data_IF_074403186257
#
_entry.id   IF_074403186257
#
_cell.length_a   1.000
_cell.length_b   1.000
_cell.length_c   1.000
_cell.angle_alpha   90.00
_cell.angle_beta   90.00
_cell.angle_gamma   90.00
#
_symmetry.space_group_name_H-M   'P 1'
#
loop_
_entity.id
_entity.type
_entity.pdbx_description
1 polymer ?
#
# COMPACT_ATOMS: atom_id res chain seq x y z
N UNK A 1 49.66 -42.77 29.81
CA UNK A 1 50.63 -42.87 28.61
C UNK A 1 50.44 -41.74 28.28
N UNK A 2 51.64 -40.86 27.89
CA UNK A 2 52.04 -39.84 26.78
C UNK A 2 52.54 -40.45 25.30
N UNK A 3 52.14 -40.14 24.36
CA UNK A 3 52.45 -40.73 23.10
C UNK A 3 52.51 -39.49 22.25
N UNK A 4 53.02 -38.67 21.59
CA UNK A 4 53.18 -37.60 20.90
C UNK A 4 52.83 -38.24 19.20
N UNK A 5 52.78 -37.91 18.61
CA UNK A 5 52.87 -37.94 16.95
C UNK A 5 52.34 -37.36 16.18
N UNK A 6 53.11 -36.38 15.45
CA UNK A 6 53.48 -35.60 14.49
C UNK A 6 52.85 -35.41 13.20
N UNK A 7 51.69 -34.43 12.84
CA UNK A 7 51.56 -33.78 11.63
C UNK A 7 51.33 -34.42 10.23
N UNK A 8 50.41 -34.31 9.81
CA UNK A 8 50.27 -33.54 8.70
C UNK A 8 49.37 -32.89 7.84
N UNK A 9 50.07 -31.65 6.96
CA UNK A 9 49.39 -31.01 6.38
C UNK A 9 48.43 -31.45 4.98
N UNK A 10 47.85 -31.55 4.52
CA UNK A 10 47.42 -31.54 3.15
C UNK A 10 46.06 -31.02 2.54
N UNK A 11 46.12 -30.03 2.04
CA UNK A 11 44.65 -29.83 1.33
C UNK A 11 43.93 -28.69 1.79
N UNK A 12 44.00 -27.28 1.48
CA UNK A 12 43.06 -26.45 1.23
C UNK A 12 42.30 -26.54 -0.22
N UNK A 13 40.80 -26.75 0.39
CA UNK A 13 39.33 -26.92 -0.78
C UNK A 13 38.67 -25.12 -0.74
N UNK A 14 39.32 -24.97 -1.72
CA UNK A 14 38.52 -23.36 -1.83
C UNK A 14 37.65 -23.97 -2.00
N UNK A 15 35.70 -24.25 -1.30
CA UNK A 15 34.80 -23.54 -2.32
C UNK A 15 34.42 -22.25 -2.35
N UNK A 16 34.31 -22.11 -3.58
CA UNK A 16 33.89 -20.73 -4.01
C UNK A 16 32.59 -20.80 -3.64
N UNK A 17 31.78 -19.41 -3.84
CA UNK A 17 30.55 -18.77 -4.14
C UNK A 17 29.51 -19.29 -3.73
N UNK A 18 28.59 -19.01 -2.61
CA UNK A 18 26.86 -18.75 -2.68
C UNK A 18 26.74 -17.44 -1.25
N UNK A 19 26.98 -16.38 -1.85
CA UNK A 19 26.58 -15.25 -1.35
C UNK A 19 25.00 -15.03 -1.54
N UNK A 20 24.29 -15.60 -0.47
CA UNK A 20 22.72 -15.48 -0.52
C UNK A 20 23.31 -14.06 0.38
N UNK A 21 22.73 -12.89 -0.45
CA UNK A 21 22.59 -11.57 0.67
C UNK A 21 21.00 -11.66 0.75
N UNK A 22 20.73 -12.38 1.98
CA UNK A 22 19.30 -11.82 2.35
C UNK A 22 19.02 -10.12 2.00
N UNK A 23 18.32 -10.02 1.16
CA UNK A 23 17.90 -8.72 1.37
C UNK A 23 17.12 -8.10 2.38
N UNK A 24 17.81 -7.47 3.17
CA UNK A 24 16.75 -7.36 4.47
C UNK A 24 15.79 -6.71 4.20
N UNK A 25 14.27 -6.36 3.74
CA UNK A 25 12.57 -6.15 3.63
C UNK A 25 13.34 -5.08 4.77
N UNK A 26 13.93 -3.95 4.93
CA UNK A 26 13.74 -2.41 6.05
C UNK A 26 11.87 -2.46 5.78
N UNK A 27 11.30 -2.60 6.91
CA UNK A 27 10.17 -1.68 6.62
C UNK A 27 10.34 -0.73 6.24
N UNK A 28 9.59 -0.36 5.42
CA UNK A 28 9.35 1.58 5.33
C UNK A 28 8.83 2.13 6.55
N UNK A 29 9.55 2.46 6.71
CA UNK A 29 8.45 3.35 7.68
C UNK A 29 7.94 4.33 6.94
N UNK A 30 6.09 4.61 6.74
CA UNK A 30 5.60 5.37 5.88
C UNK A 30 5.75 6.64 5.98
N UNK A 31 6.70 7.27 5.03
CA UNK A 31 6.62 8.91 5.03
C UNK A 31 5.44 9.33 5.36
N UNK A 32 5.10 10.07 6.70
CA UNK A 32 4.56 10.97 7.20
C UNK A 32 4.16 11.87 5.89
N UNK A 33 5.11 11.98 5.36
CA UNK A 33 4.66 13.02 4.28
C UNK A 33 3.92 12.85 3.15
N UNK A 34 3.67 11.43 2.96
CA UNK A 34 2.70 10.84 1.35
C UNK A 34 1.91 11.06 1.98
N UNK A 35 0.84 11.44 3.00
CA UNK A 35 -0.52 11.31 3.32
C UNK A 35 -0.74 12.71 3.58
N UNK A 36 0.15 13.53 3.51
CA UNK A 36 -0.28 15.24 3.58
C UNK A 36 -0.16 15.47 1.94
N UNK A 37 0.14 14.92 1.48
CA UNK A 37 -0.33 15.54 -0.45
C UNK A 37 -1.74 15.44 -0.04
N UNK A 38 -2.77 14.70 0.86
CA UNK A 38 -3.94 14.65 0.66
C UNK A 38 -4.80 16.31 1.33
N UNK A 39 -5.37 16.63 0.62
CA UNK A 39 -5.15 18.48 0.56
C UNK A 39 -7.11 18.11 1.53
N UNK A 40 -7.05 19.24 2.30
CA UNK A 40 -8.43 18.84 3.90
C UNK A 40 -9.44 19.09 2.65
N UNK A 41 -10.66 18.63 2.79
CA UNK A 41 -11.39 18.59 2.50
C UNK A 41 -12.05 17.42 1.30
N UNK A 42 -11.29 16.54 1.41
CA UNK A 42 -11.12 15.51 0.43
C UNK A 42 -10.84 13.97 0.48
N UNK A 43 -11.34 13.39 -0.13
CA UNK A 43 -11.04 11.22 -0.07
C UNK A 43 -10.04 11.86 -1.09
N UNK A 44 -8.92 10.99 -0.45
CA UNK A 44 -7.81 10.37 -1.25
C UNK A 44 -7.51 9.00 -1.88
N UNK A 45 -7.47 8.76 -3.13
CA UNK A 45 -6.85 7.34 -3.07
C UNK A 45 -5.60 7.16 -3.87
N UNK A 46 -4.55 6.13 -3.38
CA UNK A 46 -3.71 6.11 -4.36
C UNK A 46 -3.27 4.76 -4.90
N UNK A 47 -2.15 4.92 -5.35
CA UNK A 47 -1.82 3.09 -6.36
C UNK A 47 -1.05 2.74 -5.51
N UNK A 48 -0.50 2.82 -4.61
CA UNK A 48 0.61 2.32 -3.49
C UNK A 48 0.23 2.29 -2.25
N UNK A 49 0.94 1.86 -1.38
CA UNK A 49 0.39 1.34 0.31
C UNK A 49 0.86 2.96 0.61
N UNK A 50 0.38 3.15 2.27
CA UNK A 50 0.79 4.02 2.55
C UNK A 50 1.04 5.84 2.18
N UNK A 51 -0.13 5.78 1.20
CA UNK A 51 -0.29 7.38 0.82
C UNK A 51 1.09 7.59 -0.91
N UNK A 52 1.77 6.18 -1.04
CA UNK A 52 2.61 6.54 -2.05
C UNK A 52 2.12 6.03 -3.40
N UNK A 53 2.74 6.68 -4.81
CA UNK A 53 2.32 6.48 -5.76
C UNK A 53 1.46 7.25 -6.38
N UNK A 54 0.57 6.89 -7.49
CA UNK A 54 -0.02 7.90 -8.04
C UNK A 54 -1.53 8.33 -7.16
N UNK A 55 -1.69 9.48 -6.86
CA UNK A 55 -2.93 9.87 -6.65
C UNK A 55 -4.07 10.46 -7.42
N UNK A 56 -5.37 9.93 -6.79
CA UNK A 56 -6.41 10.70 -6.98
C UNK A 56 -7.29 11.46 -6.04
N UNK A 57 -7.88 12.10 -5.93
CA UNK A 57 -8.91 12.81 -4.77
C UNK A 57 -10.13 13.36 -5.25
N UNK A 58 -11.06 13.38 -4.88
CA UNK A 58 -12.55 14.06 -4.69
C UNK A 58 -12.91 14.44 -3.73
N UNK A 59 -13.45 15.74 -3.84
CA UNK A 59 -14.27 16.15 -3.04
C UNK A 59 -15.56 16.17 -2.34
N UNK A 60 -16.24 15.37 -3.52
CA UNK A 60 -17.86 14.41 -2.81
C UNK A 60 -17.87 13.58 -4.20
N UNK A 61 -19.09 13.05 -3.81
CA UNK A 61 -18.45 11.48 -4.59
C UNK A 61 -18.50 11.19 -5.83
N UNK A 62 -17.89 10.23 -5.96
CA UNK A 62 -17.77 9.92 -7.33
C UNK A 62 -18.54 8.43 -7.88
N UNK A 63 -19.20 8.51 -9.15
CA UNK A 63 -19.77 7.35 -9.66
C UNK A 63 -18.75 6.24 -10.49
N UNK A 64 -17.82 6.87 -10.90
CA UNK A 64 -16.84 5.97 -12.00
C UNK A 64 -15.15 6.63 -11.62
N UNK A 65 -14.51 5.90 -10.84
CA UNK A 65 -13.01 6.18 -10.44
C UNK A 65 -12.58 6.02 -12.37
N UNK A 66 -13.11 4.94 -12.99
CA UNK A 66 -12.52 4.85 -14.20
C UNK A 66 -12.10 6.08 -15.29
N UNK A 67 -13.35 7.33 -14.73
CA UNK A 67 -13.48 8.10 -15.74
C UNK A 67 -12.45 9.28 -15.21
N UNK A 68 -12.82 9.90 -13.66
CA UNK A 68 -12.42 10.74 -12.83
C UNK A 68 -10.83 10.34 -12.22
N UNK A 69 -10.04 9.33 -12.52
CA UNK A 69 -8.87 9.09 -12.13
C UNK A 69 -7.79 7.98 -13.00
N UNK A 70 -6.77 8.69 -13.61
CA UNK A 70 -6.20 8.37 -14.58
C UNK A 70 -5.36 7.21 -14.37
N UNK A 71 -5.63 6.53 -13.29
CA UNK A 71 -4.67 5.08 -12.85
C UNK A 71 -5.74 4.01 -12.55
N UNK A 72 -6.85 4.16 -12.31
CA UNK A 72 -7.73 3.46 -11.57
C UNK A 72 -8.34 2.20 -12.39
N UNK A 73 -8.30 2.45 -14.19
CA UNK A 73 -8.70 1.39 -15.08
C UNK A 73 -7.68 0.41 -14.94
N UNK A 74 -6.66 0.75 -14.73
CA UNK A 74 -5.19 -0.28 -14.99
C UNK A 74 -4.57 -0.70 -13.67
N UNK A 75 -5.05 -0.32 -12.64
CA UNK A 75 -4.23 -0.96 -11.71
C UNK A 75 -5.14 -0.42 -10.40
N UNK A 76 -4.72 -1.31 -8.79
CA UNK A 76 -5.52 -1.29 -8.01
C UNK A 76 -5.06 -0.45 -7.20
N UNK A 77 -5.89 0.21 -6.03
CA UNK A 77 -5.79 1.02 -5.31
C UNK A 77 -5.07 0.27 -3.98
N UNK A 78 -3.87 0.48 -3.23
CA UNK A 78 -3.63 0.29 -1.99
C UNK A 78 -3.71 1.21 -0.93
N UNK A 79 -4.00 2.29 -1.02
CA UNK A 79 -4.20 3.15 0.22
C UNK A 79 -5.35 4.08 -0.15
N UNK A 80 -6.11 4.87 0.94
CA UNK A 80 -6.91 5.66 1.21
C UNK A 80 -6.98 6.29 2.46
N UNK A 81 -7.65 7.65 2.00
CA UNK A 81 -7.32 8.76 2.97
C UNK A 81 -8.49 9.90 3.10
N UNK A 82 -9.73 9.34 3.85
CA UNK A 82 -10.61 10.39 4.07
C UNK A 82 -10.03 11.80 4.36
N UNK A 83 -9.63 12.70 4.40
CA UNK A 83 -9.37 14.03 4.52
C UNK A 83 -10.51 14.97 5.02
N UNK A 84 -12.03 14.41 4.55
CA UNK A 84 -12.83 15.28 4.68
C UNK A 84 -13.42 16.15 5.56
N UNK A 85 -14.31 17.55 5.11
CA UNK A 85 -15.00 18.23 6.47
C UNK A 85 -16.20 18.13 7.20
N UNK A 86 -16.72 17.33 5.85
CA UNK A 86 -18.21 16.96 5.94
C UNK A 86 -18.61 16.47 7.45
N UNK A 87 -17.56 16.13 7.53
CA UNK A 87 -18.23 14.87 9.17
C UNK A 87 -18.41 13.43 8.77
N UNK A 88 -19.05 13.20 7.39
CA UNK A 88 -18.70 12.01 6.92
C UNK A 88 -18.17 11.04 6.54
N UNK A 89 -18.04 10.06 6.67
CA UNK A 89 -17.26 8.84 6.34
C UNK A 89 -17.76 8.54 4.98
N UNK A 90 -16.48 7.98 4.20
CA UNK A 90 -16.67 7.56 3.26
C UNK A 90 -16.97 5.79 2.60
N UNK A 91 -17.67 5.18 2.25
CA UNK A 91 -18.08 3.76 1.46
C UNK A 91 -17.11 3.80 0.14
N UNK A 92 -16.32 2.98 -0.04
CA UNK A 92 -15.73 2.11 -1.13
C UNK A 92 -16.66 1.21 -1.95
N UNK A 93 -16.95 1.30 -3.69
CA UNK A 93 -17.63 0.52 -3.82
C UNK A 93 -16.99 -0.60 -5.33
N UNK A 94 -16.92 -1.82 -5.11
CA UNK A 94 -16.51 -2.35 -5.94
C UNK A 94 -16.87 -1.99 -7.84
N UNK A 95 -17.77 -1.51 -7.34
CA UNK A 95 -18.59 -1.50 -9.20
C UNK A 95 -19.06 0.10 -9.40
N UNK A 96 -18.99 0.39 -10.45
CA UNK A 96 -19.89 1.87 -10.53
C UNK A 96 -21.04 2.19 -10.24
N UNK A 97 -21.28 3.52 -9.61
CA UNK A 97 -22.77 3.90 -9.79
C UNK A 97 -22.83 3.50 -8.45
N UNK A 98 -22.14 3.17 -7.08
CA UNK A 98 -22.08 2.81 -5.80
C UNK A 98 -23.08 1.44 -5.57
N UNK A 99 -22.34 0.26 -6.35
CA UNK A 99 -22.65 -1.02 -6.01
C UNK A 99 -21.87 -2.06 -5.65
N UNK A 100 -22.04 -2.80 -4.54
CA UNK A 100 -21.47 -3.90 -4.36
C UNK A 100 -20.33 -3.17 -3.05
N UNK A 101 -20.99 -2.58 -2.34
CA UNK A 101 -19.66 -1.76 -0.88
C UNK A 101 -18.67 -3.09 -1.04
N UNK A 102 -17.63 -2.50 -0.16
CA UNK A 102 -16.41 -3.31 0.00
C UNK A 102 -16.20 -2.69 1.55
N UNK A 103 -15.44 -3.44 2.54
CA UNK A 103 -15.00 -3.25 3.53
C UNK A 103 -16.31 -2.14 4.59
N UNK A 104 -15.33 -1.57 5.85
CA UNK A 104 -16.01 -1.08 6.40
C UNK A 104 -16.26 0.61 6.14
N UNK A 105 -16.57 1.67 6.27
CA UNK A 105 -16.49 2.99 6.35
C UNK A 105 -15.36 3.46 6.76
N UNK A 106 -14.72 4.22 6.07
CA UNK A 106 -12.91 5.24 5.98
C UNK A 106 -13.79 6.71 6.83
N UNK A 107 -14.08 6.45 7.71
CA UNK A 107 -14.26 7.22 8.49
C UNK A 107 -13.31 8.80 8.73
N UNK A 108 -13.75 10.04 9.07
CA UNK A 108 -12.99 11.32 8.88
C UNK A 108 -11.67 11.14 9.80
N UNK A 109 -10.53 11.42 9.26
CA UNK A 109 -9.19 11.22 9.17
C UNK A 109 -8.43 9.74 9.17
N UNK A 110 -9.34 8.63 8.82
CA UNK A 110 -8.94 7.45 8.83
C UNK A 110 -7.74 7.65 7.49
N UNK A 111 -6.64 6.51 7.76
CA UNK A 111 -6.14 6.27 6.62
C UNK A 111 -6.01 4.52 6.78
N UNK A 112 -6.30 4.48 5.80
CA UNK A 112 -6.26 2.74 5.38
C UNK A 112 -5.50 2.31 3.68
N UNK A 113 -4.94 0.95 4.45
CA UNK A 113 -4.15 0.46 3.48
C UNK A 113 -5.65 -0.49 3.14
N UNK A 114 -5.43 -0.92 1.65
CA UNK A 114 -6.32 -1.79 0.76
C UNK A 114 -5.27 -3.21 0.72
N UNK A 115 -5.71 -4.34 0.69
CA UNK A 115 -5.52 -5.48 0.31
C UNK A 115 -4.65 -5.18 -1.00
N UNK A 116 -5.58 -4.10 -1.61
CA UNK A 116 -4.34 -4.37 -3.24
C UNK A 116 -4.58 -4.90 -4.43
N UNK A 117 -5.82 -5.99 -4.36
CA UNK A 117 -5.91 -6.89 -5.15
C UNK A 117 -7.41 -6.86 -5.97
N UNK A 118 -7.88 -5.75 -5.95
CA UNK A 118 -9.50 -5.56 -6.29
C UNK A 118 -9.15 -4.10 -6.98
N UNK A 119 -9.99 -4.08 -7.55
CA UNK A 119 -10.52 -2.83 -8.24
C UNK A 119 -11.56 -1.84 -7.06
N UNK A 120 -11.74 -0.58 -7.30
CA UNK A 120 -13.15 0.39 -6.77
C UNK A 120 -12.98 1.49 -7.41
N UNK A 121 -14.68 1.38 -8.15
CA UNK A 121 -15.07 1.67 -8.83
C UNK A 121 -15.57 2.78 -8.81
N UNK A 122 -16.20 3.26 -7.88
CA UNK A 122 -17.00 4.45 -6.98
C UNK A 122 -16.93 4.16 -5.42
N UNK A 123 -17.18 5.84 -4.83
CA UNK A 123 -17.41 6.22 -3.56
C UNK A 123 -18.47 6.84 -3.25
N UNK A 124 -18.85 6.99 -2.50
CA UNK A 124 -19.45 8.21 -1.73
C UNK A 124 -19.56 8.35 -0.31
N UNK A 125 -19.70 9.84 -0.11
CA UNK A 125 -19.77 10.34 1.61
C UNK A 125 -20.88 9.81 2.37
N UNK A 126 -21.41 8.95 2.96
CA UNK A 126 -22.42 8.29 2.99
C UNK A 126 -22.89 7.51 4.52
N UNK A 127 -21.48 7.32 4.80
CA UNK A 127 -21.02 6.52 6.46
C UNK A 127 -20.45 8.09 7.12
#
# INVERSE_FOLDING_TARGET
MHVLRKMRLIAAVAAAAGGLTVAAITPATATTEAWSDCPSGYFCAWSGSNGTGYRCQWAGNSESWYHDCSWAGDRYPHSVYNHGTSGLGVTIYAWTSWEKPIGGCVTRGEKVNLAGNYYVASHAWNC
#
